data_IF_089493641349
#
_entry.id   IF_089493641349
#
_cell.length_a   1.000
_cell.length_b   1.000
_cell.length_c   1.000
_cell.angle_alpha   90.00
_cell.angle_beta   90.00
_cell.angle_gamma   90.00
#
_symmetry.space_group_name_H-M   'P 1'
#
loop_
_entity.id
_entity.type
_entity.pdbx_description
1 polymer ?
#
# COMPACT_ATOMS: atom_id res chain seq x y z
N UNK A 1 -8.96 5.41 4.15
CA UNK A 1 -7.93 5.42 3.06
C UNK A 1 -7.21 4.64 2.72
N UNK A 2 -7.32 3.89 1.40
CA UNK A 2 -6.68 2.40 1.06
C UNK A 2 -5.82 3.30 -0.15
N UNK A 3 -4.77 2.46 -0.51
CA UNK A 3 -3.84 2.46 -1.28
C UNK A 3 -3.67 1.42 -2.21
N UNK A 4 -3.73 1.36 -3.47
CA UNK A 4 -3.42 -0.02 -4.55
C UNK A 4 -1.74 0.38 -4.90
N UNK A 5 -1.29 -0.53 -4.29
CA UNK A 5 0.44 -0.25 -4.67
C UNK A 5 1.24 -1.52 -5.62
N UNK A 6 2.13 -1.51 -6.48
CA UNK A 6 2.94 -2.15 -7.06
C UNK A 6 4.42 -2.66 -5.94
N UNK A 7 4.42 -3.86 -5.93
CA UNK A 7 5.61 -4.39 -5.23
C UNK A 7 6.99 -4.51 -6.14
N UNK A 8 8.10 -4.24 -5.73
CA UNK A 8 9.37 -4.92 -6.42
C UNK A 8 9.30 -6.17 -6.47
N UNK A 9 9.01 -6.91 -6.76
CA UNK A 9 8.80 -8.35 -6.51
C UNK A 9 7.84 -9.20 -8.09
N UNK A 10 8.47 -10.19 -7.86
CA UNK A 10 7.87 -11.13 -9.35
C UNK A 10 6.25 -11.16 -8.95
N UNK A 11 5.35 -10.20 -8.66
CA UNK A 11 3.85 -10.77 -8.32
C UNK A 11 3.23 -10.25 -9.52
N UNK A 12 1.86 -10.96 -9.76
CA UNK A 12 1.28 -9.86 -10.11
C UNK A 12 0.10 -9.23 -9.58
N UNK A 13 -0.45 -8.00 -10.25
CA UNK A 13 -1.49 -7.23 -9.89
C UNK A 13 -1.13 -6.16 -8.52
N UNK A 14 -1.72 -5.79 -7.78
CA UNK A 14 -1.52 -5.03 -7.07
C UNK A 14 -2.07 -5.22 -5.73
N UNK A 15 -1.44 -4.96 -4.83
CA UNK A 15 -1.88 -5.22 -3.25
C UNK A 15 -2.13 -3.95 -2.56
N UNK A 16 -3.23 -4.14 -2.02
CA UNK A 16 -4.04 -3.04 -0.76
C UNK A 16 -3.76 -2.89 0.21
N UNK A 17 -3.20 -1.62 0.91
CA UNK A 17 -2.95 -1.06 1.89
C UNK A 17 -3.67 0.16 2.66
N UNK A 18 -4.00 -0.27 4.35
CA UNK A 18 -4.73 1.09 4.63
C UNK A 18 -3.52 2.08 4.64
N UNK A 19 -4.15 3.30 4.60
CA UNK A 19 -3.25 4.52 5.14
C UNK A 19 -3.69 5.12 5.97
N UNK A 20 -2.87 5.20 6.99
CA UNK A 20 -3.24 5.65 8.59
C UNK A 20 -3.47 7.54 8.28
N UNK A 21 -4.28 7.60 9.48
CA UNK A 21 -4.86 9.02 9.10
C UNK A 21 -3.97 10.06 9.04
N UNK A 22 -2.73 9.89 9.88
CA UNK A 22 -1.92 11.07 9.80
C UNK A 22 -0.92 10.84 8.52
N UNK A 23 -0.77 10.20 7.48
CA UNK A 23 -0.17 10.04 6.09
C UNK A 23 -0.70 10.17 5.19
N UNK A 24 -2.37 10.39 5.43
CA UNK A 24 -3.02 10.72 3.95
C UNK A 24 -2.70 11.87 3.22
N UNK A 25 -2.33 12.96 4.31
CA UNK A 25 -1.83 13.97 2.67
C UNK A 25 -0.53 13.65 2.15
N UNK A 26 0.67 12.69 2.72
CA UNK A 26 1.80 13.08 2.26
C UNK A 26 0.82 11.79 0.99
N UNK A 27 0.38 10.73 1.27
CA UNK A 27 0.45 9.77 -0.23
C UNK A 27 -0.31 10.04 -1.06
N UNK A 28 0.24 10.29 -2.36
CA UNK A 28 -0.25 10.35 -3.49
C UNK A 28 0.03 9.31 -4.66
N UNK A 29 -1.03 9.15 -5.49
CA UNK A 29 -0.84 8.27 -6.83
C UNK A 29 0.95 9.10 -7.02
N UNK A 30 1.85 7.82 -7.85
CA UNK A 30 2.97 7.61 -8.10
C UNK A 30 4.11 7.95 -7.24
N UNK A 31 3.54 8.09 -5.72
CA UNK A 31 4.49 8.07 -4.31
C UNK A 31 4.84 7.29 -4.20
N UNK A 32 6.20 6.84 -3.59
CA UNK A 32 6.63 5.73 -2.92
C UNK A 32 6.76 5.58 -1.56
N UNK A 33 6.10 4.73 -1.28
CA UNK A 33 5.61 4.22 0.21
C UNK A 33 6.00 2.93 1.06
N UNK A 34 6.87 2.20 1.72
CA UNK A 34 7.22 1.40 2.90
C UNK A 34 5.89 1.10 3.37
N UNK A 35 6.38 -0.42 2.95
CA UNK A 35 4.87 -1.33 3.51
C UNK A 35 5.60 -2.36 3.72
N UNK A 36 5.05 -3.35 4.73
CA UNK A 36 4.90 -4.63 5.11
C UNK A 36 4.82 -5.44 3.75
N UNK A 37 5.53 -6.99 3.87
CA UNK A 37 4.96 -7.72 3.13
C UNK A 37 5.86 -9.41 3.59
N UNK A 38 4.66 -10.13 3.74
CA UNK A 38 5.22 -11.14 4.27
C UNK A 38 6.24 -11.22 5.94
N UNK A 39 6.88 -12.03 6.01
CA UNK A 39 7.24 -11.99 7.57
C UNK A 39 8.11 -11.07 7.17
N UNK A 40 8.65 -10.32 8.24
CA UNK A 40 9.08 -9.15 8.72
C UNK A 40 10.20 -8.71 7.58
N UNK A 41 9.68 -8.80 6.74
CA UNK A 41 9.86 -7.67 5.51
C UNK A 41 9.42 -6.38 5.07
N UNK A 42 10.39 -5.85 4.47
CA UNK A 42 9.37 -4.74 3.73
C UNK A 42 10.16 -3.64 2.76
N UNK A 43 9.41 -3.30 1.93
CA UNK A 43 9.53 -3.19 0.62
C UNK A 43 9.07 -1.45 0.50
N UNK A 44 9.76 -0.74 -0.76
CA UNK A 44 9.37 -0.01 -0.96
C UNK A 44 8.61 -0.15 -1.95
N UNK A 45 7.31 0.43 -2.57
CA UNK A 45 6.27 -0.02 -3.50
C UNK A 45 5.44 1.77 -3.87
N UNK A 46 5.51 1.77 -4.57
CA UNK A 46 4.84 2.32 -5.77
C UNK A 46 3.18 2.64 -5.47
N UNK A 47 2.72 3.56 -5.19
CA UNK A 47 1.07 3.85 -5.67
C UNK A 47 0.59 4.29 -6.80
N UNK A 48 -0.37 2.90 -6.86
CA UNK A 48 -1.19 3.13 -8.23
C UNK A 48 -2.37 3.76 -8.04
N UNK A 49 -2.91 3.85 -7.29
CA UNK A 49 -4.38 4.22 -7.04
C UNK A 49 -4.74 4.16 -5.53
N UNK A 50 -5.52 5.04 -5.37
CA UNK A 50 -6.07 5.42 -3.70
C UNK A 50 -7.62 5.95 -3.95
N UNK A 51 -8.48 4.71 -2.82
CA UNK A 51 -10.24 4.89 -3.13
C UNK A 51 -10.08 4.29 -1.40
N UNK A 52 -11.57 4.08 -0.95
CA UNK A 52 -11.71 4.08 0.46
C UNK A 52 -12.78 2.25 0.47
N UNK A 53 -12.45 2.05 -0.74
CA UNK A 53 -12.96 0.15 -0.66
C UNK A 53 -12.79 -0.70 -0.20
N UNK A 54 -13.22 -0.58 0.69
CA UNK A 54 -11.93 -2.32 1.78
C UNK A 54 -11.97 -3.35 0.86
N UNK A 55 -10.92 -4.46 0.52
CA UNK A 55 -10.89 -5.02 0.74
C UNK A 55 -11.36 -6.92 1.20
N UNK A 56 -11.61 -7.57 0.92
CA UNK A 56 -11.73 -8.93 1.36
C UNK A 56 -10.69 -9.32 2.14
N UNK A 57 -9.80 -8.71 2.36
CA UNK A 57 -8.68 -9.35 3.40
C UNK A 57 -8.63 -8.29 4.24
N UNK A 58 -8.08 -8.34 5.14
CA UNK A 58 -7.24 -8.03 6.30
C UNK A 58 -6.69 -6.90 5.59
N UNK A 59 -6.31 -5.68 5.57
CA UNK A 59 -4.87 -4.95 5.00
C UNK A 59 -4.07 -4.57 5.86
N UNK A 60 -2.45 -4.73 5.71
CA UNK A 60 -1.63 -3.88 6.65
C UNK A 60 -1.46 -2.58 6.34
N UNK A 61 -1.22 -1.77 7.41
CA UNK A 61 -0.66 -0.16 7.25
C UNK A 61 0.52 0.25 6.51
N UNK A 62 0.40 1.46 5.69
CA UNK A 62 1.51 1.65 4.89
C UNK A 62 1.99 2.45 6.23
N UNK A 63 3.32 1.98 6.59
CA UNK A 63 4.87 3.15 7.19
C UNK A 63 5.34 4.18 7.13
#
# INVERSE_FOLDING_TARGET
MYADVVLPLPLDGVYTYNIPADLEHNVQVGCRVLVPFGARKMYTAIVMRLHNAKPDYATKDIL
#
